data_IF_266822550892
#
_entry.id   IF_266822550892
#
_cell.length_a   1.000
_cell.length_b   1.000
_cell.length_c   1.000
_cell.angle_alpha   90.00
_cell.angle_beta   90.00
_cell.angle_gamma   90.00
#
_symmetry.space_group_name_H-M   'P 1'
#
loop_
_entity.id
_entity.type
_entity.pdbx_description
1 polymer ?
#
# COMPACT_ATOMS: atom_id res chain seq x y z
N UNK A 1 -38.12 25.02 42.43
CA UNK A 1 -38.76 24.62 41.19
C UNK A 1 -37.11 25.43 40.01
N UNK A 2 -35.81 24.77 40.11
CA UNK A 2 -34.60 25.35 39.09
C UNK A 2 -33.27 24.40 39.33
N UNK A 3 -33.17 23.36 38.65
CA UNK A 3 -31.84 22.32 38.69
C UNK A 3 -32.14 21.24 37.86
N UNK A 4 -32.68 21.64 36.79
CA UNK A 4 -32.30 20.34 35.55
C UNK A 4 -31.94 21.24 34.20
N UNK A 5 -31.29 22.60 34.03
CA UNK A 5 -30.60 22.81 32.88
C UNK A 5 -29.16 22.79 32.93
N UNK A 6 -28.63 22.36 33.74
CA UNK A 6 -26.45 22.16 34.09
C UNK A 6 -26.24 21.16 33.43
N UNK A 7 -26.87 19.71 33.80
CA UNK A 7 -26.37 18.77 33.05
C UNK A 7 -26.56 18.45 31.47
N UNK A 8 -27.22 18.71 31.05
CA UNK A 8 -27.32 18.65 29.86
C UNK A 8 -25.89 19.01 28.79
N UNK A 9 -25.56 20.66 29.35
CA UNK A 9 -24.07 21.21 28.55
C UNK A 9 -23.05 20.52 28.62
N UNK A 10 -22.75 19.24 29.87
CA UNK A 10 -21.36 18.81 29.96
C UNK A 10 -21.82 17.53 28.80
N UNK A 11 -22.68 17.27 28.54
CA UNK A 11 -22.78 16.24 27.57
C UNK A 11 -22.58 16.22 26.45
N UNK A 12 -23.29 17.76 25.64
CA UNK A 12 -23.13 18.12 24.69
C UNK A 12 -21.54 18.55 24.01
N UNK A 13 -21.20 19.28 24.60
CA UNK A 13 -19.36 19.56 24.66
C UNK A 13 -18.40 18.39 24.05
N UNK A 14 -18.64 17.42 25.21
CA UNK A 14 -17.98 16.32 25.01
C UNK A 14 -18.16 15.47 23.30
N UNK A 15 -19.43 15.37 23.26
CA UNK A 15 -19.50 14.38 22.17
C UNK A 15 -19.56 15.77 20.41
N UNK A 16 -19.28 16.89 21.00
CA UNK A 16 -18.78 17.89 19.52
C UNK A 16 -17.43 17.76 19.73
N UNK A 17 -16.84 17.63 20.85
CA UNK A 17 -15.34 16.85 20.68
C UNK A 17 -14.75 15.57 20.06
N UNK A 18 -15.83 14.92 20.49
CA UNK A 18 -15.69 13.39 20.07
C UNK A 18 -16.00 13.88 18.45
N UNK A 19 -16.99 13.82 17.78
CA UNK A 19 -17.35 13.93 16.64
C UNK A 19 -16.48 14.74 15.72
N UNK A 20 -15.83 15.81 15.94
CA UNK A 20 -14.49 16.28 15.71
C UNK A 20 -13.25 15.45 15.49
N UNK A 21 -12.72 14.94 16.19
CA UNK A 21 -11.52 13.36 16.37
C UNK A 21 -11.84 12.70 15.74
N UNK A 22 -13.47 12.23 15.36
CA UNK A 22 -13.66 11.18 14.12
C UNK A 22 -13.52 11.97 12.75
N UNK A 23 -14.02 12.69 12.74
CA UNK A 23 -14.05 13.45 11.45
C UNK A 23 -12.83 13.61 10.78
N UNK A 24 -11.66 13.80 11.62
CA UNK A 24 -10.25 14.43 11.23
C UNK A 24 -9.33 13.09 11.03
N UNK A 25 -9.77 11.91 11.92
CA UNK A 25 -9.29 10.48 11.87
C UNK A 25 -10.16 9.95 10.46
N UNK A 26 -10.81 10.14 10.46
CA UNK A 26 -11.53 9.51 9.27
C UNK A 26 -10.83 10.11 7.78
N UNK A 27 -10.63 11.34 7.68
CA UNK A 27 -10.17 12.42 6.87
C UNK A 27 -8.63 12.16 6.76
N UNK A 28 -7.79 11.68 7.67
CA UNK A 28 -6.76 11.57 7.48
C UNK A 28 -6.91 9.63 7.21
N UNK A 29 -7.58 8.68 7.55
CA UNK A 29 -7.58 7.42 6.61
C UNK A 29 -7.76 7.82 5.10
N UNK A 30 -8.72 8.73 4.50
CA UNK A 30 -9.29 8.75 3.21
C UNK A 30 -8.13 9.30 2.55
N UNK A 31 -7.32 9.98 3.05
CA UNK A 31 -5.80 10.62 2.14
C UNK A 31 -5.27 9.75 2.14
N UNK A 32 -4.77 8.85 3.42
CA UNK A 32 -3.67 7.48 3.19
C UNK A 32 -3.66 6.76 2.05
N UNK A 33 -5.40 6.43 2.29
CA UNK A 33 -6.18 4.94 1.31
C UNK A 33 -5.78 5.77 -0.16
N UNK A 34 -5.94 7.14 -0.73
CA UNK A 34 -5.63 7.77 -1.56
C UNK A 34 -4.51 7.73 -2.16
N UNK A 35 -3.59 8.33 -1.20
CA UNK A 35 -1.87 7.67 -1.53
C UNK A 35 -1.66 6.03 -2.05
N UNK A 36 -2.17 5.35 -0.77
CA UNK A 36 -1.86 4.06 -1.22
C UNK A 36 -2.25 3.62 -2.47
N UNK A 37 -3.54 3.44 -3.03
CA UNK A 37 -4.14 3.59 -4.56
C UNK A 37 -3.24 3.98 -5.16
N UNK A 38 -2.93 4.97 -5.41
CA UNK A 38 -2.07 6.17 -6.47
C UNK A 38 -0.54 5.15 -6.54
N UNK A 39 -0.14 5.29 -5.17
CA UNK A 39 1.45 4.40 -5.11
C UNK A 39 0.91 2.81 -5.48
N UNK A 40 0.25 2.52 -5.22
CA UNK A 40 0.04 1.23 -6.02
C UNK A 40 0.04 0.93 -7.24
N UNK A 41 -1.08 1.66 -8.01
CA UNK A 41 -1.08 1.89 -9.04
C UNK A 41 0.05 2.68 -10.16
N UNK A 42 0.89 2.92 -9.57
CA UNK A 42 1.87 3.66 -10.14
C UNK A 42 3.13 2.38 -10.32
N UNK A 43 2.93 1.56 -8.99
CA UNK A 43 4.40 -0.01 -9.28
C UNK A 43 3.56 -0.22 -9.90
N UNK A 44 2.17 -0.53 -10.60
CA UNK A 44 1.88 -1.26 -11.77
C UNK A 44 2.21 -1.01 -12.76
N UNK A 45 2.19 0.11 -12.95
CA UNK A 45 2.52 1.17 -14.36
C UNK A 45 4.20 0.62 -14.69
N UNK A 46 5.02 1.20 -13.42
CA UNK A 46 6.58 0.88 -13.84
C UNK A 46 7.01 -0.12 -13.93
N UNK A 47 6.18 -1.51 -13.38
CA UNK A 47 6.52 -3.18 -13.95
C UNK A 47 5.52 -3.20 -15.01
N UNK A 48 4.70 -3.06 -15.07
CA UNK A 48 4.06 -2.94 -16.77
C UNK A 48 4.67 -2.80 -18.02
N UNK A 49 4.98 -1.64 -18.12
CA UNK A 49 6.02 -1.51 -19.07
C UNK A 49 7.28 -2.05 -19.87
N UNK A 50 8.05 -2.50 -18.61
CA UNK A 50 9.45 -3.34 -18.80
C UNK A 50 8.46 -5.07 -19.13
N UNK A 51 7.59 -5.39 -18.53
CA UNK A 51 7.23 -6.45 -18.69
C UNK A 51 6.63 -6.92 -20.53
N UNK A 52 6.01 -5.55 -20.62
CA UNK A 52 5.69 -5.51 -21.98
C UNK A 52 6.33 -5.75 -23.05
N UNK A 53 7.35 -4.68 -23.07
CA UNK A 53 9.01 -4.26 -23.75
C UNK A 53 9.12 -6.05 -23.54
N UNK A 54 9.55 -6.40 -22.65
CA UNK A 54 10.04 -7.78 -22.45
C UNK A 54 9.18 -9.30 -23.13
N UNK A 55 8.40 -9.10 -23.57
CA UNK A 55 6.93 -9.98 -24.28
C UNK A 55 7.07 -9.26 -25.81
N UNK A 56 7.11 -8.29 -25.87
CA UNK A 56 7.97 -8.06 -27.48
C UNK A 56 8.74 -8.54 -27.92
N UNK A 57 10.03 -8.05 -27.31
CA UNK A 57 11.14 -8.34 -27.81
C UNK A 57 11.60 -9.70 -27.62
N UNK A 58 11.38 -10.99 -26.56
CA UNK A 58 12.03 -12.14 -26.49
C UNK A 58 11.22 -12.97 -27.94
N UNK A 59 10.26 -12.78 -28.36
CA UNK A 59 10.15 -13.20 -29.68
C UNK A 59 10.99 -12.97 -30.41
N UNK A 60 12.02 -12.10 -30.77
CA UNK A 60 13.34 -12.35 -31.37
C UNK A 60 14.12 -13.27 -31.41
N UNK A 61 14.13 -14.02 -30.00
CA UNK A 61 15.14 -14.80 -29.42
C UNK A 61 15.03 -15.99 -30.92
N UNK A 62 14.07 -16.43 -31.57
CA UNK A 62 13.98 -17.11 -32.94
C UNK A 62 14.59 -16.45 -34.28
N UNK A 63 15.38 -15.22 -34.25
CA UNK A 63 15.99 -14.89 -35.24
C UNK A 63 17.43 -14.96 -34.68
N UNK A 64 17.71 -15.24 -33.46
CA UNK A 64 19.56 -15.31 -33.05
C UNK A 64 19.65 -14.08 -32.05
N UNK A 65 18.27 -13.65 -32.43
CA UNK A 65 18.47 -11.91 -31.47
C UNK A 65 19.08 -12.08 -30.42
N UNK A 66 19.67 -12.43 -29.08
CA UNK A 66 19.60 -13.13 -27.89
C UNK A 66 19.81 -11.56 -27.36
N UNK A 67 18.87 -10.94 -26.78
CA UNK A 67 18.99 -9.58 -26.37
C UNK A 67 18.55 -9.95 -24.82
N UNK A 68 18.01 -10.74 -24.28
CA UNK A 68 17.82 -11.17 -23.05
C UNK A 68 18.60 -12.25 -22.62
N UNK A 69 19.08 -12.20 -21.24
CA UNK A 69 20.10 -13.39 -20.71
C UNK A 69 18.86 -14.59 -20.66
N UNK A 70 19.60 -15.75 -20.93
CA UNK A 70 19.06 -17.08 -20.52
C UNK A 70 18.28 -16.99 -18.96
N UNK A 71 19.34 -16.63 -18.29
CA UNK A 71 18.63 -16.61 -16.89
C UNK A 71 17.98 -15.63 -16.49
N UNK A 72 17.07 -15.58 -17.36
CA UNK A 72 16.17 -13.64 -16.95
C UNK A 72 15.04 -14.67 -15.74
N UNK A 73 14.99 -14.04 -14.79
CA UNK A 73 13.89 -13.97 -13.43
C UNK A 73 12.82 -13.03 -13.54
N UNK A 74 11.58 -13.51 -14.15
CA UNK A 74 10.32 -12.75 -14.20
C UNK A 74 8.99 -12.58 -12.75
N UNK A 75 10.41 -13.55 -11.55
CA UNK A 75 9.28 -13.38 -10.67
C UNK A 75 9.09 -12.19 -10.05
N UNK A 76 10.33 -11.54 -9.78
CA UNK A 76 10.21 -10.06 -9.47
C UNK A 76 9.16 -9.18 -10.14
N UNK A 77 8.96 -8.89 -11.15
CA UNK A 77 8.20 -8.25 -11.52
C UNK A 77 6.37 -8.46 -11.57
N UNK A 78 6.57 -9.80 -11.92
CA UNK A 78 5.09 -10.43 -11.70
C UNK A 78 4.82 -10.45 -10.38
N UNK A 79 5.63 -10.79 -9.17
CA UNK A 79 5.26 -10.63 -7.72
C UNK A 79 4.78 -8.66 -7.59
N UNK A 80 5.80 -8.28 -7.84
CA UNK A 80 5.15 -6.86 -7.67
C UNK A 80 4.06 -6.29 -8.05
N UNK A 81 3.83 -6.86 -10.00
CA UNK A 81 2.51 -6.35 -10.57
C UNK A 81 0.95 -6.73 -9.57
N UNK A 82 1.34 -8.40 -9.30
CA UNK A 82 -0.02 -8.72 -8.44
C UNK A 82 -0.20 -8.46 -7.29
N UNK A 83 1.18 -7.88 -6.52
CA UNK A 83 0.95 -7.15 -5.06
C UNK A 83 0.36 -5.57 -5.52
N UNK A 84 0.72 -5.17 -6.51
CA UNK A 84 0.54 -3.40 -6.95
C UNK A 84 -1.29 -3.91 -6.89
N UNK A 85 -1.64 -4.79 -7.93
CA UNK A 85 -3.30 -4.89 -8.21
C UNK A 85 -3.80 -5.27 -7.06
N UNK A 86 -3.16 -6.29 -6.33
CA UNK A 86 -4.38 -6.42 -4.89
C UNK A 86 -4.93 -5.58 -4.22
N UNK A 87 -3.26 -4.66 -3.84
CA UNK A 87 -3.11 -3.36 -2.88
C UNK A 87 -4.02 -2.32 -3.39
N UNK A 88 -4.21 -2.50 -4.56
CA UNK A 88 -4.67 -1.09 -5.43
C UNK A 88 -6.75 -1.38 -5.30
N UNK A 89 -6.80 -2.48 -5.32
CA UNK A 89 -8.36 -2.86 -5.78
C UNK A 89 -8.95 -2.85 -4.15
N UNK A 90 -8.42 -3.80 -3.03
CA UNK A 90 -8.17 -3.55 -1.87
C UNK A 90 -8.62 -1.60 -1.04
N UNK A 91 -7.45 -1.18 -1.56
CA UNK A 91 -7.91 0.28 -1.69
C UNK A 91 -8.72 0.92 -1.87
N UNK A 92 -9.31 0.64 -3.64
CA UNK A 92 -10.20 0.93 -3.94
C UNK A 92 -11.40 0.97 -3.52
N UNK A 93 -11.80 -0.46 -3.20
CA UNK A 93 -13.03 -0.94 -2.27
C UNK A 93 -13.09 -0.09 -0.70
N UNK A 94 -11.99 0.44 -0.17
CA UNK A 94 -11.94 0.91 1.14
C UNK A 94 -12.31 2.54 0.81
N UNK A 95 -12.22 3.03 -0.44
CA UNK A 95 -12.22 4.72 -0.51
C UNK A 95 -13.49 4.81 -1.33
N UNK A 96 -14.27 3.59 -1.95
CA UNK A 96 -15.50 3.55 -2.31
C UNK A 96 -16.72 3.34 -1.01
N UNK A 97 -15.91 2.53 -0.14
CA UNK A 97 -16.97 2.49 1.14
C UNK A 97 -16.85 3.96 2.22
N UNK A 98 -15.84 4.67 2.08
CA UNK A 98 -15.30 5.49 2.80
C UNK A 98 -16.17 6.75 2.31
N UNK A 99 -16.24 7.17 0.79
CA UNK A 99 -17.27 7.88 -0.15
C UNK A 99 -18.50 7.82 0.11
N UNK A 100 -19.19 6.72 0.22
CA UNK A 100 -20.93 6.62 0.53
C UNK A 100 -21.44 6.74 1.74
N UNK A 101 -22.33 8.00 1.34
CA UNK A 101 -22.77 8.59 2.34
C UNK A 101 -23.77 7.44 3.07
N UNK A 102 -23.33 6.89 4.25
CA UNK A 102 -24.64 6.20 4.87
C UNK A 102 -25.21 6.91 5.95
N UNK A 103 -26.70 6.67 5.40
CA UNK A 103 -27.47 7.13 6.67
C UNK A 103 -27.24 6.76 8.28
N UNK A 104 -26.16 5.77 8.40
CA UNK A 104 -26.37 4.94 9.77
C UNK A 104 -24.95 4.88 9.94
N UNK A 105 -24.76 4.94 11.25
CA UNK A 105 -23.50 5.30 12.09
C UNK A 105 -22.90 3.59 12.12
N UNK A 106 -22.21 3.45 10.39
CA UNK A 106 -21.16 2.54 10.38
C UNK A 106 -19.79 2.77 10.84
N UNK A 107 -18.99 3.70 11.32
CA UNK A 107 -18.24 4.00 12.27
C UNK A 107 -17.43 2.86 12.79
N UNK A 108 -17.83 1.90 13.01
CA UNK A 108 -17.02 0.46 13.22
C UNK A 108 -17.09 -0.13 12.26
N UNK A 109 -17.63 -0.27 11.24
CA UNK A 109 -17.14 -1.32 10.12
C UNK A 109 -16.69 -0.46 9.28
N UNK A 110 -16.10 0.57 9.15
CA UNK A 110 -15.13 1.54 8.06
C UNK A 110 -13.48 1.46 9.34
N UNK A 111 -14.12 1.88 10.64
CA UNK A 111 -12.78 1.01 11.25
C UNK A 111 -11.94 -0.39 11.06
N UNK A 112 -13.62 -1.09 11.01
CA UNK A 112 -12.86 -2.29 10.63
C UNK A 112 -12.39 -2.67 9.49
N UNK A 113 -13.17 -2.37 8.17
CA UNK A 113 -12.61 -2.38 7.45
C UNK A 113 -11.42 -1.20 6.99
N UNK A 114 -10.70 -0.80 7.56
CA UNK A 114 -9.70 -0.11 7.59
C UNK A 114 -8.93 -0.77 8.34
N UNK A 115 -8.82 -1.12 9.30
CA UNK A 115 -7.68 -2.58 9.70
C UNK A 115 -7.34 -3.58 9.11
N UNK A 116 -8.93 -4.32 8.12
CA UNK A 116 -8.58 -5.45 7.67
C UNK A 116 -7.70 -5.05 6.19
N UNK A 117 -8.02 -3.94 5.64
CA UNK A 117 -7.09 -3.31 4.32
C UNK A 117 -5.88 -3.34 4.77
N UNK A 118 -5.48 -2.22 6.04
CA UNK A 118 -4.25 -2.15 6.11
C UNK A 118 -3.55 -3.40 6.59
N UNK A 119 -3.58 -4.64 7.57
CA UNK A 119 -3.22 -5.77 8.04
C UNK A 119 -3.38 -6.62 5.90
N UNK A 120 -4.25 -6.54 5.29
CA UNK A 120 -3.74 -7.28 4.22
C UNK A 120 -2.89 -6.61 3.32
N UNK A 121 -2.61 -4.79 3.48
CA UNK A 121 -2.16 -4.82 2.25
C UNK A 121 -0.50 -5.08 2.67
N UNK A 122 -0.51 -5.08 4.49
CA UNK A 122 0.91 -4.85 4.94
C UNK A 122 1.23 -6.26 4.82
N UNK A 123 0.93 -7.58 4.71
CA UNK A 123 0.93 -8.82 4.47
C UNK A 123 1.25 -9.29 2.98
N UNK A 124 0.37 -8.37 1.88
CA UNK A 124 0.96 -8.36 0.57
C UNK A 124 1.87 -7.91 0.27
N UNK A 125 2.23 -6.94 0.72
CA UNK A 125 3.76 -5.85 0.44
C UNK A 125 4.91 -6.97 1.13
N UNK A 126 4.50 -7.33 2.51
CA UNK A 126 5.97 -8.20 2.26
C UNK A 126 5.93 -9.55 1.90
N UNK A 127 5.23 -9.71 1.56
CA UNK A 127 5.10 -11.11 0.73
C UNK A 127 6.08 -10.61 -0.48
N UNK A 128 5.78 -9.15 -1.15
CA UNK A 128 6.15 -9.33 -2.37
C UNK A 128 7.48 -8.47 -2.42
N UNK A 129 7.99 -8.39 -0.89
CA UNK A 129 9.49 -7.75 -0.71
C UNK A 129 10.28 -9.12 -0.51
N UNK A 130 9.62 -10.05 0.10
CA UNK A 130 10.08 -11.76 0.01
C UNK A 130 10.76 -11.98 -1.09
N UNK A 131 9.35 -11.86 -2.21
CA UNK A 131 9.63 -12.75 -3.41
C UNK A 131 10.71 -11.60 -4.39
N UNK A 132 11.01 -10.54 -4.10
CA UNK A 132 11.82 -9.15 -4.91
C UNK A 132 12.96 -10.08 -4.29
N UNK A 133 13.47 -10.02 -3.19
CA UNK A 133 14.59 -9.89 -2.52
C UNK A 133 15.06 -11.00 -1.69
N UNK A 134 14.45 -11.94 -1.08
CA UNK A 134 14.93 -13.02 -0.39
C UNK A 134 14.38 -14.45 -1.42
N UNK A 135 13.61 -14.17 -2.30
CA UNK A 135 13.59 -15.56 -3.06
C UNK A 135 14.52 -15.52 -4.64
N UNK A 136 15.81 -16.09 -4.26
CA UNK A 136 16.66 -16.66 -5.67
C UNK A 136 16.03 -17.31 -6.24
N UNK A 137 16.08 -17.46 -7.88
CA UNK A 137 15.68 -18.69 -8.19
C UNK A 137 16.65 -19.76 -7.90
N UNK A 138 16.32 -21.15 -8.42
CA UNK A 138 16.61 -22.67 -7.49
C UNK A 138 17.25 -23.23 -8.64
N UNK A 139 17.75 -23.12 -9.83
CA UNK A 139 18.46 -23.13 -11.06
C UNK A 139 18.72 -22.87 -12.41
N UNK A 140 19.83 -22.40 -12.25
CA UNK A 140 20.98 -21.94 -13.74
C UNK A 140 20.75 -23.03 -14.59
N UNK A 141 21.06 -22.52 -15.80
CA UNK A 141 21.62 -23.42 -16.32
C UNK A 141 23.07 -23.36 -16.47
N UNK A 142 23.88 -24.72 -16.65
CA UNK A 142 25.14 -24.87 -16.42
C UNK A 142 26.17 -23.81 -17.17
N UNK A 143 26.72 -22.99 -16.38
CA UNK A 143 27.82 -22.02 -17.09
C UNK A 143 27.56 -20.41 -16.73
N UNK A 144 26.17 -20.31 -15.90
CA UNK A 144 26.11 -19.17 -15.38
C UNK A 144 26.22 -18.78 -13.62
N UNK A 145 26.85 -18.12 -12.96
CA UNK A 145 27.03 -18.04 -11.38
C UNK A 145 25.77 -17.33 -10.55
N UNK A 146 25.40 -16.24 -11.40
CA UNK A 146 24.35 -15.49 -10.75
C UNK A 146 23.07 -15.28 -11.76
N UNK A 147 21.93 -15.04 -11.53
CA UNK A 147 20.53 -15.20 -11.98
C UNK A 147 20.16 -13.51 -12.23
N UNK A 148 19.88 -12.86 -12.92
CA UNK A 148 19.63 -11.49 -13.90
C UNK A 148 17.85 -11.48 -13.54
N UNK A 149 17.55 -10.15 -12.99
CA UNK A 149 16.37 -9.73 -12.97
C UNK A 149 15.83 -8.50 -14.49
N UNK A 150 14.99 -8.29 -14.62
CA UNK A 150 14.51 -7.12 -16.04
C UNK A 150 15.60 -5.68 -14.94
N UNK A 151 15.19 -5.65 -13.57
CA UNK A 151 15.91 -4.24 -12.76
C UNK A 151 17.32 -4.85 -13.12
N UNK A 152 18.16 -6.02 -12.73
CA UNK A 152 19.56 -5.91 -12.76
C UNK A 152 19.75 -5.88 -13.89
N UNK A 153 19.88 -6.38 -15.12
CA UNK A 153 19.70 -6.31 -16.76
C UNK A 153 19.69 -5.09 -17.14
N UNK A 154 18.71 -4.88 -17.23
CA UNK A 154 18.26 -3.29 -17.85
C UNK A 154 19.24 -2.34 -16.73
N UNK A 155 19.58 -2.47 -15.76
CA UNK A 155 20.56 -1.18 -14.98
C UNK A 155 21.94 -1.08 -15.20
N UNK A 156 22.31 -2.47 -16.17
CA UNK A 156 23.77 -3.18 -16.16
C UNK A 156 24.07 -2.24 -17.34
N UNK A 157 22.72 -2.62 -18.46
CA UNK A 157 23.25 -1.98 -19.77
C UNK A 157 23.29 -0.64 -19.82
N UNK A 158 22.33 0.63 -18.44
CA UNK A 158 22.50 1.88 -18.72
C UNK A 158 23.85 2.10 -18.12
N UNK A 159 24.53 1.24 -16.73
CA UNK A 159 25.79 1.56 -16.53
C UNK A 159 27.23 1.26 -17.76
N UNK A 160 26.55 0.51 -18.90
CA UNK A 160 27.58 0.58 -19.95
C UNK A 160 27.92 1.51 -20.80
N UNK A 161 26.28 2.17 -21.21
CA UNK A 161 26.23 3.50 -21.55
C UNK A 161 27.12 4.40 -21.38
N UNK A 162 27.60 4.74 -20.18
CA UNK A 162 27.78 5.49 -19.87
C UNK A 162 29.67 5.11 -19.89
N UNK A 163 30.27 4.36 -20.22
CA UNK A 163 31.33 3.40 -19.82
C UNK A 163 31.78 3.35 -21.91
N UNK A 164 33.17 3.69 -22.53
CA UNK A 164 33.32 3.46 -23.81
C UNK A 164 33.73 2.17 -24.19
N UNK A 165 33.07 1.16 -23.55
CA UNK A 165 32.97 -0.13 -23.80
C UNK A 165 32.87 -0.62 -25.45
N UNK A 166 34.32 -0.70 -25.94
CA UNK A 166 34.05 -0.73 -27.41
C UNK A 166 34.51 -2.32 -27.59
N UNK A 167 33.60 -3.02 -28.51
CA UNK A 167 33.67 -4.29 -29.09
C UNK A 167 34.30 -4.42 -30.63
N UNK A 168 35.13 -5.03 -30.96
CA UNK A 168 35.58 -4.99 -32.42
C UNK A 168 35.59 -3.46 -32.91
N UNK A 169 36.26 -2.16 -31.83
CA UNK A 169 36.48 -0.84 -32.24
C UNK A 169 34.96 -0.19 -32.53
N UNK A 170 33.65 -0.77 -31.91
CA UNK A 170 32.51 -0.15 -31.98
C UNK A 170 32.44 0.01 -30.75
N UNK A 171 31.56 1.25 -30.50
CA UNK A 171 30.90 1.55 -28.81
C UNK A 171 29.84 0.89 -29.21
N UNK A 172 29.66 -0.33 -28.01
CA UNK A 172 28.29 -1.17 -27.72
C UNK A 172 27.55 0.31 -27.55
N UNK A 173 26.49 0.41 -27.94
CA UNK A 173 25.21 1.14 -27.57
C UNK A 173 23.98 0.42 -27.02
N UNK A 174 23.84 0.81 -25.75
CA UNK A 174 22.50 0.18 -25.03
C UNK A 174 20.89 0.10 -26.11
N UNK A 175 20.31 -0.90 -26.24
CA UNK A 175 19.16 -0.48 -26.57
C UNK A 175 18.07 1.25 -26.02
N UNK A 176 18.37 2.24 -26.73
CA UNK A 176 16.93 3.43 -26.04
C UNK A 176 16.26 3.16 -24.99
N UNK A 177 15.76 1.87 -25.08
CA UNK A 177 14.72 1.39 -23.87
C UNK A 177 15.12 1.45 -22.95
N UNK A 178 16.27 0.41 -22.88
CA UNK A 178 16.57 -0.05 -21.42
C UNK A 178 16.69 0.69 -20.53
N UNK A 179 17.46 2.41 -20.72
CA UNK A 179 17.38 3.24 -19.61
C UNK A 179 16.27 3.64 -18.85
N UNK A 180 15.06 3.54 -19.68
CA UNK A 180 13.77 4.24 -19.02
C UNK A 180 13.22 3.00 -18.09
N UNK A 181 13.42 2.02 -18.87
CA UNK A 181 13.04 0.34 -17.98
C UNK A 181 13.63 0.36 -16.22
N UNK A 182 15.11 0.49 -16.60
CA UNK A 182 16.10 0.71 -15.46
C UNK A 182 14.67 1.34 -14.41
N UNK A 183 14.98 2.65 -14.82
CA UNK A 183 14.52 3.64 -13.61
C UNK A 183 13.01 3.38 -13.22
N UNK A 184 12.31 2.78 -14.38
CA UNK A 184 10.89 2.54 -14.03
C UNK A 184 10.88 1.49 -12.99
N UNK A 185 11.62 0.37 -13.26
CA UNK A 185 11.80 -0.41 -12.06
C UNK A 185 11.99 -0.31 -10.80
N UNK A 186 12.94 0.40 -11.08
CA UNK A 186 13.78 1.12 -9.79
C UNK A 186 12.85 2.12 -8.63
N UNK A 187 11.76 2.90 -10.12
CA UNK A 187 10.75 3.65 -9.05
C UNK A 187 9.57 2.54 -8.49
N UNK A 188 9.28 1.37 -9.43
CA UNK A 188 8.20 0.78 -8.58
C UNK A 188 8.70 0.13 -6.88
N UNK A 189 10.27 -0.59 -7.16
CA UNK A 189 10.24 -0.95 -5.81
C UNK A 189 11.02 -0.40 -4.76
N UNK A 190 11.16 1.44 -5.06
CA UNK A 190 11.46 2.41 -4.42
C UNK A 190 10.02 2.55 -3.61
N UNK A 191 8.53 2.37 -4.76
CA UNK A 191 7.27 2.59 -4.51
C UNK A 191 6.49 1.60 -3.74
N UNK A 192 6.98 0.40 -3.29
CA UNK A 192 7.06 -0.66 -2.63
C UNK A 192 7.36 -0.26 -1.42
N UNK A 193 8.28 0.10 -0.90
CA UNK A 193 9.09 0.43 0.53
C UNK A 193 7.77 1.46 0.79
N UNK A 194 7.79 2.65 0.43
CA UNK A 194 6.84 3.62 0.48
C UNK A 194 5.68 2.84 1.04
N UNK A 195 4.94 2.42 -0.01
CA UNK A 195 3.41 1.06 0.51
C UNK A 195 3.69 0.73 1.86
N UNK A 196 4.70 -0.32 2.09
CA UNK A 196 5.17 -0.47 3.60
C UNK A 196 4.39 0.50 4.43
N UNK A 197 5.48 1.94 4.44
CA UNK A 197 5.19 2.81 5.54
C UNK A 197 3.59 3.36 5.29
N UNK A 198 2.88 3.21 4.06
CA UNK A 198 1.94 4.03 4.32
C UNK A 198 0.93 3.32 4.81
N UNK A 199 1.09 1.55 4.72
CA UNK A 199 0.00 0.79 5.59
C UNK A 199 0.33 0.83 6.96
N UNK A 200 1.42 0.92 7.38
CA UNK A 200 1.81 0.90 9.03
C UNK A 200 0.73 2.44 9.54
N UNK A 201 0.93 3.54 8.56
CA UNK A 201 0.41 5.13 9.44
C UNK A 201 -1.06 4.57 8.83
N UNK A 202 -1.42 4.04 7.97
CA UNK A 202 -3.52 3.26 7.80
C UNK A 202 -3.34 2.99 9.11
N UNK A 203 -2.59 1.74 9.58
CA UNK A 203 -2.84 0.99 10.71
C UNK A 203 -3.27 1.29 12.10
N UNK A 204 -1.77 2.05 12.31
CA UNK A 204 -2.17 3.04 13.38
C UNK A 204 -2.94 4.18 13.36
N UNK A 205 -4.00 4.76 12.16
CA UNK A 205 -4.90 5.37 12.22
C UNK A 205 -6.32 4.60 12.48
N UNK A 206 -6.21 3.37 12.02
CA UNK A 206 -7.20 2.63 12.26
C UNK A 206 -7.56 2.14 13.86
N UNK A 207 -6.27 2.09 14.76
CA UNK A 207 -6.08 1.71 15.88
C UNK A 207 -6.82 3.03 16.85
N UNK A 208 -5.86 3.99 16.42
CA UNK A 208 -6.54 5.28 17.13
C UNK A 208 -8.03 5.48 17.10
N UNK A 209 -8.32 5.09 15.79
CA UNK A 209 -10.01 5.49 15.47
C UNK A 209 -10.80 4.07 16.39
N UNK A 210 -10.39 3.25 17.05
CA UNK A 210 -10.78 2.07 17.71
C UNK A 210 -10.82 1.96 19.19
N UNK A 211 -9.32 2.91 19.77
CA UNK A 211 -9.28 3.22 20.63
C UNK A 211 -10.40 4.80 21.00
N UNK A 212 -10.84 5.73 20.34
CA UNK A 212 -11.56 6.27 20.57
C UNK A 212 -12.94 6.07 20.64
N UNK A 213 -13.23 4.91 20.02
CA UNK A 213 -15.10 4.39 19.83
C UNK A 213 -14.98 3.94 21.18
N UNK A 214 -13.71 3.13 21.41
CA UNK A 214 -13.67 1.84 23.44
C UNK A 214 -13.80 3.11 24.50
N UNK A 215 -13.43 4.16 23.86
CA UNK A 215 -13.34 5.77 24.91
C UNK A 215 -14.59 6.37 25.50
N UNK A 216 -15.42 6.01 24.42
CA UNK A 216 -16.76 6.85 24.05
C UNK A 216 -17.57 6.07 24.57
N UNK A 217 -17.20 4.82 24.70
CA UNK A 217 -18.45 3.55 25.14
C UNK A 217 -18.28 3.28 26.42
N UNK A 218 -16.89 3.26 27.12
CA UNK A 218 -16.37 3.54 28.45
C UNK A 218 -17.41 4.82 29.25
N UNK A 219 -17.42 5.79 28.91
CA UNK A 219 -18.04 6.68 29.44
C UNK A 219 -19.56 6.79 29.22
N UNK A 220 -20.23 6.36 28.08
CA UNK A 220 -21.32 6.25 28.23
C UNK A 220 -21.92 5.09 29.13
N UNK A 221 -20.86 4.15 29.66
CA UNK A 221 -21.35 3.22 30.69
C UNK A 221 -21.51 3.89 32.11
N UNK A 222 -20.16 4.46 32.24
CA UNK A 222 -19.97 4.99 33.34
C UNK A 222 -21.35 6.39 33.86
N UNK A 223 -21.88 7.25 32.44
CA UNK A 223 -22.98 7.90 33.06
C UNK A 223 -24.28 7.40 32.89
N UNK A 224 -24.48 5.98 32.46
CA UNK A 224 -25.98 5.27 32.76
C UNK A 224 -25.50 4.65 34.15
N UNK A 225 -24.85 4.32 34.66
CA UNK A 225 -24.61 4.21 35.89
C UNK A 225 -24.91 4.92 36.98
N UNK A 226 -24.48 6.60 36.91
CA UNK A 226 -24.75 7.42 37.68
C UNK A 226 -25.85 8.18 37.16
N UNK A 227 -26.58 8.09 36.15
CA UNK A 227 -27.82 8.31 36.18
C UNK A 227 -29.06 7.45 37.06
N UNK A 228 -28.86 5.93 36.94
CA UNK A 228 -29.26 4.78 37.27
C UNK A 228 -29.68 5.48 38.87
N UNK A 229 -27.86 5.37 39.37
CA UNK A 229 -27.98 5.84 41.10
C UNK A 229 -28.83 6.98 41.71
N UNK A 230 -28.58 8.22 40.60
CA UNK A 230 -29.40 9.11 40.92
C UNK A 230 -30.60 8.68 40.90
N UNK A 231 -31.16 8.31 40.26
CA UNK A 231 -32.31 7.85 40.02
C UNK A 231 -32.91 7.48 41.46
N UNK A 232 -32.28 6.09 41.94
CA UNK A 232 -32.48 5.01 43.02
C UNK A 232 -32.63 6.30 44.09
N UNK A 233 -32.05 7.43 44.35
CA UNK A 233 -31.57 8.17 45.78
C UNK A 233 -32.78 9.37 45.58
N UNK A 234 -33.54 9.31 44.94
CA UNK A 234 -34.57 10.73 44.16
C UNK A 234 -35.87 9.85 44.88
N UNK A 235 -35.98 8.28 44.85
CA UNK A 235 -37.55 8.14 45.03
C UNK A 235 -37.23 6.64 45.51
N UNK A 236 -38.33 6.39 46.11
CA UNK A 236 -39.35 7.34 47.26
C UNK A 236 -39.02 7.92 48.13
#
# INVERSE_FOLDING_TARGET
MSSQSTFSGFSSDQESAYLSRAKVVNRIRLGVAFLIFAAAVAIVGCEAVPLHHYKETSSFEKYWLVLWPLNLDLRQTNALLACGAVIAFQALIYIIAAILPSPHSKTRLLTFLSAAVALAGLITSVTGVVFAIYMPPSRYPNGFTNYETIHSWTCRWKSLKGMNVTDNGQSLSAPASFSRDCMETRAGLILLGLLISLEVIMGAAAAAGWFLERGVDRKRREDFELQKATITVKGP
#
